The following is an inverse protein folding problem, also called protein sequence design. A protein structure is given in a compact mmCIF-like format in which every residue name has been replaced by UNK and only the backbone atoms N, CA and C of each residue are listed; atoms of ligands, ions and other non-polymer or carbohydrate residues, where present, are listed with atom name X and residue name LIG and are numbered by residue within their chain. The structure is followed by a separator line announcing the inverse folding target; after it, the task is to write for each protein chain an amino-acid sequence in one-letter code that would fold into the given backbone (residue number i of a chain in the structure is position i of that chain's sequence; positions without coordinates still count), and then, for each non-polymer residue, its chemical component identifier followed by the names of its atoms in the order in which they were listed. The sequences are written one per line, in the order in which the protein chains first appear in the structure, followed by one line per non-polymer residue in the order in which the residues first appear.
data_IF_503792554428
#
_entry.id   IF_503792554428
#
_cell.length_a   1.000
_cell.length_b   1.000
_cell.length_c   1.000
_cell.angle_alpha   90.00
_cell.angle_beta   90.00
_cell.angle_gamma   90.00
#
_symmetry.space_group_name_H-M   'P 1'
#
loop_
_entity.id
_entity.type
_entity.pdbx_description
1 polymer ?
#
# COMPACT_ATOMS: atom_id res chain seq x y z
N UNK A 1 42.39 13.71 16.58
CA UNK A 1 41.95 12.86 15.98
C UNK A 1 40.50 12.45 16.21
N UNK A 2 39.48 12.87 15.61
CA UNK A 2 38.25 12.66 15.71
C UNK A 2 38.00 11.52 15.90
N UNK A 3 37.13 10.66 17.15
CA UNK A 3 36.56 9.53 16.64
C UNK A 3 36.01 9.18 15.46
N UNK A 4 36.08 8.05 14.82
CA UNK A 4 34.99 7.40 13.84
C UNK A 4 33.74 7.69 13.85
N UNK A 5 33.15 7.50 15.70
CA UNK A 5 31.76 8.33 15.91
C UNK A 5 31.56 9.74 15.63
N UNK A 6 32.30 10.51 16.07
CA UNK A 6 32.23 12.21 15.90
C UNK A 6 32.24 12.18 14.25
N UNK A 7 33.12 11.60 13.57
CA UNK A 7 33.07 11.79 12.08
C UNK A 7 31.62 11.40 11.33
N UNK A 8 31.12 10.32 11.61
CA UNK A 8 29.67 9.85 11.52
C UNK A 8 28.79 11.06 11.98
N UNK A 9 28.82 11.35 13.10
CA UNK A 9 27.66 12.28 13.71
C UNK A 9 27.75 13.83 12.69
N UNK A 10 28.89 14.50 12.62
CA UNK A 10 28.91 15.21 12.05
C UNK A 10 28.55 15.04 10.41
N UNK A 11 28.71 13.68 9.92
CA UNK A 11 27.89 13.43 8.57
C UNK A 11 26.31 13.17 8.34
N UNK A 12 26.18 12.49 9.43
CA UNK A 12 24.82 12.40 9.76
C UNK A 12 24.11 14.02 9.87
N UNK A 13 24.48 14.53 10.80
CA UNK A 13 24.04 16.09 11.19
C UNK A 13 24.14 16.91 9.89
N UNK A 14 25.07 16.82 9.16
CA UNK A 14 24.77 17.72 7.77
C UNK A 14 24.22 16.86 6.55
N UNK A 15 23.65 15.79 6.72
CA UNK A 15 22.47 15.63 5.92
C UNK A 15 21.69 15.86 6.37
N UNK A 16 21.20 15.98 7.44
CA UNK A 16 20.04 16.13 8.14
C UNK A 16 19.87 17.82 7.73
N UNK A 17 20.66 18.67 7.81
CA UNK A 17 20.98 19.87 7.55
C UNK A 17 20.33 20.25 6.00
N UNK A 18 20.78 19.58 5.06
CA UNK A 18 20.36 19.78 3.63
C UNK A 18 19.10 19.24 3.14
N UNK A 19 18.49 17.49 4.08
CA UNK A 19 17.29 17.64 3.86
C UNK A 19 15.88 18.70 4.56
N UNK A 20 16.33 19.40 5.32
CA UNK A 20 15.85 20.46 6.07
C UNK A 20 15.55 21.64 4.92
N UNK A 21 16.39 21.86 4.35
CA UNK A 21 16.82 23.12 3.18
C UNK A 21 15.75 22.38 2.09
N UNK A 22 16.11 21.35 1.19
CA UNK A 22 15.39 20.44 0.15
C UNK A 22 13.31 20.36 0.93
N UNK A 23 13.14 20.03 2.27
CA UNK A 23 11.67 20.14 2.44
C UNK A 23 11.25 21.72 2.39
N UNK A 24 12.37 22.91 3.15
CA UNK A 24 11.20 23.79 2.98
C UNK A 24 10.96 24.30 1.75
N UNK A 25 11.89 24.49 0.77
CA UNK A 25 11.96 24.27 -0.66
C UNK A 25 10.70 23.68 -1.46
N UNK A 26 10.70 22.18 -0.89
CA UNK A 26 9.50 21.63 -2.01
C UNK A 26 8.09 21.87 -1.03
N UNK A 27 8.05 22.67 0.32
CA UNK A 27 6.88 22.89 1.07
C UNK A 27 6.70 24.49 0.48
N UNK A 28 7.55 25.17 -0.26
CA UNK A 28 7.23 26.48 -0.93
C UNK A 28 6.92 26.23 -2.15
N UNK A 29 7.27 24.96 -2.23
CA UNK A 29 6.90 25.12 -4.54
C UNK A 29 4.85 23.97 -3.82
N UNK A 30 4.98 23.36 -3.01
CA UNK A 30 3.75 22.73 -2.74
C UNK A 30 2.09 23.98 -2.50
N UNK A 31 2.99 24.92 -1.95
CA UNK A 31 1.52 25.75 -1.34
C UNK A 31 1.83 26.74 -2.57
N UNK A 32 2.56 27.02 -3.58
CA UNK A 32 2.39 27.45 -4.49
C UNK A 32 1.15 26.83 -5.91
N UNK A 33 1.44 25.87 -5.75
CA UNK A 33 1.03 24.83 -6.72
C UNK A 33 -0.76 24.41 -5.65
N UNK A 34 -0.83 24.69 -4.44
CA UNK A 34 -2.31 24.64 -3.93
C UNK A 34 -3.00 25.99 -4.92
N UNK A 35 -2.50 27.03 -4.39
CA UNK A 35 -2.80 28.25 -4.86
C UNK A 35 -3.28 28.23 -6.32
N UNK A 36 -2.19 27.73 -7.10
CA UNK A 36 -2.25 27.60 -8.48
C UNK A 36 -3.69 26.83 -8.52
N UNK A 37 -4.11 25.68 -8.30
CA UNK A 37 -5.40 24.73 -7.91
C UNK A 37 -6.71 25.76 -7.73
N UNK A 38 -6.45 26.56 -6.92
CA UNK A 38 -7.47 27.37 -6.59
C UNK A 38 -8.02 28.34 -7.48
N UNK A 39 -6.80 29.09 -7.91
CA UNK A 39 -7.25 30.66 -9.28
C UNK A 39 -7.29 29.61 -10.19
N UNK A 40 -7.01 28.34 -10.92
CA UNK A 40 -7.47 27.66 -12.07
C UNK A 40 -8.78 27.17 -12.04
N UNK A 41 -9.26 26.58 -10.53
CA UNK A 41 -10.99 26.43 -10.57
C UNK A 41 -11.66 27.74 -10.35
N UNK A 42 -11.35 28.66 -9.74
CA UNK A 42 -12.08 29.91 -10.13
C UNK A 42 -11.99 30.33 -11.87
N UNK A 43 -10.78 29.94 -12.23
CA UNK A 43 -10.67 30.82 -13.69
C UNK A 43 -11.98 29.88 -14.28
N UNK A 44 -11.85 28.78 -13.97
CA UNK A 44 -12.30 27.83 -14.82
C UNK A 44 -14.18 28.15 -14.53
N UNK A 45 -14.71 28.43 -13.63
CA UNK A 45 -15.95 28.70 -13.41
C UNK A 45 -16.30 30.06 -14.06
N UNK A 46 -15.74 30.95 -14.16
CA UNK A 46 -15.55 32.52 -14.19
C UNK A 46 -15.23 32.95 -16.20
N UNK A 47 -14.65 32.00 -16.63
CA UNK A 47 -14.25 32.33 -18.10
C UNK A 47 -15.43 31.43 -18.64
N UNK A 48 -15.51 29.86 -18.26
CA UNK A 48 -16.48 29.26 -18.91
C UNK A 48 -18.62 29.65 -18.87
N UNK A 49 -18.55 30.37 -17.59
CA UNK A 49 -19.90 30.96 -17.41
C UNK A 49 -20.08 31.96 -18.30
N UNK A 50 -18.84 32.76 -18.44
CA UNK A 50 -18.88 34.34 -19.25
C UNK A 50 -18.77 34.05 -20.75
N UNK A 51 -18.32 33.02 -21.56
CA UNK A 51 -18.22 32.39 -22.49
C UNK A 51 -20.02 32.00 -22.96
N UNK A 52 -20.37 30.84 -21.98
CA UNK A 52 -22.01 30.64 -22.35
C UNK A 52 -22.58 31.38 -22.38
N UNK A 53 -22.46 32.80 -22.12
CA UNK A 53 -23.55 34.24 -21.89
C UNK A 53 -23.25 34.86 -23.02
N UNK A 54 -21.80 34.72 -23.26
CA UNK A 54 -21.73 35.73 -24.45
C UNK A 54 -21.31 34.98 -26.02
N UNK A 55 -20.74 33.97 -26.08
CA UNK A 55 -20.68 33.52 -27.43
C UNK A 55 -20.98 32.37 -27.95
N UNK A 56 -21.76 31.35 -27.05
CA UNK A 56 -22.75 30.19 -26.96
C UNK A 56 -21.85 28.94 -26.20
N UNK A 57 -22.82 28.23 -26.47
CA UNK A 57 -22.59 26.50 -26.31
C UNK A 57 -20.81 25.69 -26.25
N UNK A 58 -20.60 26.43 -27.58
CA UNK A 58 -19.21 25.64 -28.30
C UNK A 58 -18.29 26.42 -27.28
N UNK A 59 -18.05 27.31 -27.22
CA UNK A 59 -16.70 27.95 -26.23
C UNK A 59 -16.52 27.64 -25.66
N UNK A 60 -17.97 27.46 -24.54
CA UNK A 60 -18.22 27.06 -23.18
C UNK A 60 -17.35 25.82 -23.31
N UNK A 61 -18.25 24.50 -23.53
CA UNK A 61 -17.06 23.24 -23.67
C UNK A 61 -15.70 23.58 -23.86
N UNK A 62 -15.33 24.37 -24.89
CA UNK A 62 -13.85 24.39 -24.98
C UNK A 62 -13.18 24.85 -23.81
N UNK A 63 -13.65 26.04 -23.31
CA UNK A 63 -12.92 26.48 -22.03
C UNK A 63 -12.83 25.64 -20.87
N UNK A 64 -14.00 24.96 -20.65
CA UNK A 64 -14.10 24.11 -19.67
C UNK A 64 -13.47 23.04 -19.81
N UNK A 65 -13.34 22.06 -21.21
CA UNK A 65 -12.33 21.11 -21.05
C UNK A 65 -10.78 21.46 -20.93
N UNK A 66 -10.76 22.63 -21.84
CA UNK A 66 -9.15 23.54 -21.31
C UNK A 66 -8.50 23.61 -19.95
N UNK A 67 -9.03 24.36 -19.32
CA UNK A 67 -9.57 24.70 -17.74
C UNK A 67 -9.20 23.58 -17.15
N UNK A 68 -10.45 22.64 -17.65
CA UNK A 68 -10.28 21.77 -16.52
C UNK A 68 -8.85 20.33 -16.83
N UNK A 69 -8.82 20.44 -18.01
CA UNK A 69 -7.27 19.89 -17.96
C UNK A 69 -6.29 20.23 -17.07
N UNK A 70 -6.15 21.84 -16.89
CA UNK A 70 -4.93 22.59 -16.93
C UNK A 70 -5.21 21.98 -15.07
N UNK A 71 -5.92 21.97 -14.44
CA UNK A 71 -6.29 22.05 -13.03
C UNK A 71 -6.08 20.64 -12.88
N UNK A 72 -6.80 19.71 -13.73
CA UNK A 72 -5.85 17.88 -13.07
C UNK A 72 -4.32 18.22 -13.42
N UNK A 73 -4.11 18.36 -14.14
CA UNK A 73 -2.70 18.74 -14.12
C UNK A 73 -1.92 19.36 -12.93
N UNK A 74 -2.37 20.76 -12.68
CA UNK A 74 -1.93 21.51 -11.06
C UNK A 74 -2.36 20.31 -10.12
N UNK A 75 -3.31 19.33 -10.27
CA UNK A 75 -3.58 18.54 -8.97
C UNK A 75 -2.88 17.48 -8.80
N UNK A 76 -2.04 16.83 -9.89
CA UNK A 76 -1.08 16.05 -10.20
C UNK A 76 0.26 16.31 -9.92
N UNK A 77 0.72 17.72 -10.10
CA UNK A 77 1.99 18.59 -9.98
C UNK A 77 1.89 18.48 -8.32
N UNK A 78 0.74 19.40 -7.56
CA UNK A 78 0.77 19.01 -6.32
C UNK A 78 1.18 18.11 -5.42
N UNK A 79 0.03 16.88 -6.18
CA UNK A 79 0.38 15.47 -5.41
C UNK A 79 1.44 14.79 -5.59
N UNK A 80 2.66 15.16 -6.72
CA UNK A 80 3.50 14.86 -6.57
C UNK A 80 4.57 15.22 -5.83
N UNK A 81 4.54 16.68 -5.40
CA UNK A 81 5.37 17.54 -4.15
C UNK A 81 4.80 17.00 -3.00
N UNK A 82 3.27 16.70 -2.59
CA UNK A 82 3.01 15.90 -1.55
C UNK A 82 4.03 14.99 -1.01
N UNK A 83 3.59 14.02 -2.13
CA UNK A 83 4.69 12.73 -2.06
C UNK A 83 6.05 12.76 -1.94
N UNK A 84 6.45 14.11 -2.36
CA UNK A 84 8.18 14.42 -1.79
C UNK A 84 8.29 14.79 -0.51
N UNK A 85 7.47 15.65 -0.04
CA UNK A 85 7.53 16.18 1.65
C UNK A 85 7.57 15.16 2.10
N UNK A 86 6.76 14.29 1.64
CA UNK A 86 6.42 12.88 2.82
C UNK A 86 7.55 12.13 3.07
N UNK A 87 8.34 11.76 1.96
CA UNK A 87 9.13 10.88 1.52
C UNK A 87 10.72 11.34 2.50
N UNK A 88 10.53 12.86 1.77
CA UNK A 88 11.93 13.51 2.84
C UNK A 88 11.69 13.91 4.42
N UNK A 89 10.52 14.07 4.75
CA UNK A 89 10.14 13.91 6.33
C UNK A 89 10.11 12.70 6.90
N UNK A 90 10.01 11.52 6.24
CA UNK A 90 10.55 10.36 7.29
C UNK A 90 11.89 9.68 7.03
N UNK A 91 12.46 10.61 5.84
CA UNK A 91 13.99 10.38 5.63
C UNK A 91 15.26 11.67 6.79
N UNK A 92 14.09 12.43 6.98
CA UNK A 92 14.92 13.15 7.92
C UNK A 92 14.69 12.34 9.10
N UNK A 93 13.04 11.90 9.80
CA UNK A 93 13.10 11.38 11.17
C UNK A 93 14.23 10.54 11.03
N UNK A 94 14.31 9.11 9.90
CA UNK A 94 15.60 8.18 10.38
C UNK A 94 16.43 8.95 10.52
N UNK A 95 16.90 9.36 9.85
CA UNK A 95 18.45 10.16 10.00
C UNK A 95 18.46 10.78 11.76
N UNK A 96 17.54 11.15 11.97
CA UNK A 96 17.46 11.90 13.21
C UNK A 96 17.40 10.89 14.05
N UNK A 97 16.97 9.72 14.23
CA UNK A 97 16.67 8.42 15.04
C UNK A 97 18.12 7.94 15.17
N UNK A 98 18.61 7.66 14.15
CA UNK A 98 20.15 7.22 13.98
C UNK A 98 20.99 7.83 14.89
N UNK A 99 20.86 9.05 14.92
CA UNK A 99 21.88 9.79 15.21
C UNK A 99 21.35 10.12 16.97
N UNK A 100 20.31 9.73 17.36
CA UNK A 100 19.75 9.71 18.64
C UNK A 100 20.12 8.35 19.33
N UNK A 101 20.20 7.30 18.69
CA UNK A 101 20.62 5.99 18.54
C UNK A 101 22.32 6.08 19.08
N UNK A 102 22.70 6.67 17.95
CA UNK A 102 24.43 7.08 18.69
C UNK A 102 24.59 7.58 19.88
N UNK A 103 23.90 8.35 19.94
CA UNK A 103 24.20 9.45 21.00
C UNK A 103 23.46 9.42 22.33
N UNK A 104 22.72 7.56 22.16
CA UNK A 104 22.07 7.06 23.51
C UNK A 104 20.86 8.41 23.97
N UNK A 105 20.14 9.05 22.79
CA UNK A 105 19.58 9.89 23.43
C UNK A 105 18.42 9.38 23.44
N UNK A 106 17.78 8.69 24.76
CA UNK A 106 16.52 7.66 24.91
C UNK A 106 14.65 8.53 24.45
N UNK A 107 15.06 9.84 24.99
CA UNK A 107 13.71 10.61 24.62
C UNK A 107 13.43 10.95 22.87
N UNK A 108 14.67 11.10 22.34
CA UNK A 108 14.27 11.05 20.99
C UNK A 108 14.54 9.84 19.93
N UNK A 109 14.57 8.42 20.90
CA UNK A 109 14.66 7.11 20.57
C UNK A 109 12.92 6.81 20.15
N UNK A 110 12.50 6.12 19.46
CA UNK A 110 11.09 5.72 18.82
C UNK A 110 10.70 5.14 20.87
N UNK A 111 9.77 4.84 21.66
CA UNK A 111 9.80 4.11 21.95
C UNK A 111 9.34 2.77 21.45
N UNK A 112 9.53 1.73 21.84
CA UNK A 112 9.11 0.48 21.39
C UNK A 112 7.96 -0.25 21.85
N UNK A 113 6.85 -0.76 21.34
CA UNK A 113 5.65 -1.27 22.36
C UNK A 113 6.32 -2.87 22.34
N UNK A 114 6.89 -2.76 23.93
CA UNK A 114 7.53 -4.09 24.49
C UNK A 114 6.54 -4.34 25.65
N UNK A 115 6.17 -5.47 25.70
CA UNK A 115 5.60 -6.80 27.00
C UNK A 115 6.33 -6.03 27.96
N UNK A 116 5.95 -5.88 29.41
CA UNK A 116 6.50 -5.98 30.37
C UNK A 116 7.88 -7.45 30.24
N UNK A 117 8.88 -6.63 30.95
CA UNK A 117 10.29 -7.53 31.01
C UNK A 117 9.50 -9.40 31.60
N UNK A 118 9.80 -10.22 31.33
CA UNK A 118 9.98 -10.92 32.08
C UNK A 118 10.51 -11.58 32.88
N UNK A 119 10.27 -11.65 34.19
CA UNK A 119 11.00 -11.35 35.25
C UNK A 119 11.41 -13.05 35.87
N UNK A 120 10.73 -14.09 35.07
CA UNK A 120 11.20 -15.47 35.54
C UNK A 120 12.65 -15.66 34.41
N UNK A 121 12.31 -15.08 33.55
CA UNK A 121 13.78 -14.96 32.93
C UNK A 121 14.98 -15.07 33.34
N UNK A 122 16.11 -15.91 33.19
CA UNK A 122 17.42 -15.62 34.09
C UNK A 122 18.20 -14.31 33.46
N UNK A 123 17.87 -13.38 32.47
CA UNK A 123 18.78 -12.49 32.46
C UNK A 123 17.98 -11.22 31.83
N UNK A 124 16.50 -11.35 31.61
CA UNK A 124 16.31 -10.74 30.68
C UNK A 124 15.78 -9.16 31.63
N UNK A 125 15.33 -9.19 32.42
CA UNK A 125 15.07 -7.74 33.29
C UNK A 125 16.93 -7.50 33.70
N UNK A 126 17.50 -8.03 33.81
CA UNK A 126 18.47 -7.75 34.87
C UNK A 126 19.77 -7.07 33.76
N UNK A 127 19.86 -7.44 32.31
CA UNK A 127 20.53 -7.02 31.09
C UNK A 127 19.92 -6.27 30.47
N UNK A 128 18.85 -5.42 31.24
CA UNK A 128 17.75 -4.36 30.33
C UNK A 128 17.75 -4.90 28.92
N UNK A 129 17.60 -6.00 28.41
CA UNK A 129 17.25 -6.61 27.00
C UNK A 129 15.88 -5.86 26.55
N UNK A 130 15.01 -5.94 27.57
CA UNK A 130 13.51 -5.50 27.27
C UNK A 130 12.72 -4.29 27.92
N UNK A 131 12.81 -3.02 27.56
CA UNK A 131 11.55 -1.83 28.34
C UNK A 131 12.45 -0.67 27.83
N UNK A 132 12.54 0.50 28.40
CA UNK A 132 12.28 1.93 28.55
C UNK A 132 13.90 2.00 27.92
N UNK A 133 14.74 1.83 28.70
CA UNK A 133 16.02 2.26 28.45
C UNK A 133 17.21 0.94 27.89
N UNK A 134 16.40 -0.29 27.21
CA UNK A 134 16.85 -1.51 26.60
C UNK A 134 17.37 -1.73 25.50
N UNK A 135 18.46 -2.05 25.06
CA UNK A 135 19.00 -3.09 24.24
C UNK A 135 18.07 -3.51 22.94
N UNK A 136 16.97 -3.88 23.61
CA UNK A 136 16.21 -4.34 22.43
C UNK A 136 15.48 -2.90 21.69
N UNK A 137 15.28 -1.75 22.58
CA UNK A 137 14.51 -0.07 21.98
C UNK A 137 15.79 0.44 21.36
N UNK A 138 17.05 -0.12 21.85
CA UNK A 138 18.28 0.61 20.77
C UNK A 138 18.68 0.04 19.42
N UNK A 139 18.47 -1.56 19.69
CA UNK A 139 18.58 -2.26 18.12
C UNK A 139 17.31 -2.08 17.15
N UNK A 140 16.18 -1.97 17.71
CA UNK A 140 14.73 -2.45 16.53
C UNK A 140 15.04 -1.16 15.94
N UNK A 141 14.84 -1.86 14.71
CA UNK A 141 14.47 -1.21 13.07
C UNK A 141 13.55 -1.65 12.50
N UNK A 142 12.76 -2.70 13.06
CA UNK A 142 11.90 -3.36 11.93
C UNK A 142 10.56 -2.41 12.30
N UNK A 143 9.63 -3.05 10.64
CA UNK A 143 9.16 -2.12 10.15
C UNK A 143 7.42 -2.45 10.58
N UNK A 144 8.27 -4.34 11.18
CA UNK A 144 6.92 -5.51 12.04
C UNK A 144 6.92 -5.23 12.73
N UNK A 145 5.81 -5.38 13.42
CA UNK A 145 5.62 -6.38 14.76
C UNK A 145 6.65 -7.74 15.23
N UNK A 146 6.04 -8.81 14.29
CA UNK A 146 6.65 -9.84 14.23
C UNK A 146 7.98 -9.80 13.81
N UNK A 147 8.73 -9.02 13.33
CA UNK A 147 10.21 -8.59 13.08
C UNK A 147 10.50 -8.10 14.44
N UNK A 148 9.90 -7.05 15.03
CA UNK A 148 10.46 -6.87 16.47
C UNK A 148 10.31 -7.43 17.41
N UNK A 149 9.71 -8.86 17.10
CA UNK A 149 9.50 -10.04 18.51
C UNK A 149 10.36 -11.04 18.01
N UNK A 150 10.45 -11.33 16.46
CA UNK A 150 11.78 -12.20 16.24
C UNK A 150 13.75 -11.68 16.92
N UNK A 151 13.62 -10.02 16.72
CA UNK A 151 14.74 -10.03 17.65
C UNK A 151 14.69 -9.89 19.20
N UNK A 152 13.45 -9.59 19.82
CA UNK A 152 13.16 -10.38 21.21
C UNK A 152 13.88 -11.50 21.07
N UNK A 153 12.97 -12.48 20.69
CA UNK A 153 13.35 -14.16 20.45
C UNK A 153 15.37 -14.15 20.33
N UNK A 154 15.59 -13.39 19.54
CA UNK A 154 16.86 -13.89 19.52
C UNK A 154 17.85 -13.04 20.53
N UNK A 155 17.20 -12.04 21.33
CA UNK A 155 18.44 -11.84 22.75
C UNK A 155 17.44 -12.67 24.15
N UNK A 156 16.56 -13.18 23.96
CA UNK A 156 16.05 -13.65 25.42
C UNK A 156 16.36 -15.53 25.22
N UNK A 157 17.24 -15.68 23.74
CA UNK A 157 17.76 -17.03 23.78
C UNK A 157 18.70 -17.46 24.75
N UNK A 158 18.46 -18.70 25.45
CA UNK A 158 19.52 -18.82 26.53
C UNK A 158 20.57 -19.28 25.81
N UNK A 159 19.94 -20.28 25.61
CA UNK A 159 21.43 -20.94 24.59
C UNK A 159 20.88 -20.99 23.12
N UNK A 160 21.87 -19.52 22.63
CA UNK A 160 21.69 -19.28 21.09
C UNK A 160 22.81 -20.54 20.52
N UNK A 161 22.34 -20.74 19.28
CA UNK A 161 22.59 -22.14 18.18
C UNK A 161 23.91 -21.05 17.54
N UNK A 162 25.14 -21.46 18.17
CA UNK A 162 26.19 -20.93 17.33
C UNK A 162 25.89 -20.47 15.85
N UNK A 163 26.32 -21.81 14.96
CA UNK A 163 26.01 -22.03 13.36
C UNK A 163 24.86 -20.87 12.92
N UNK A 164 23.72 -20.77 13.68
CA UNK A 164 22.93 -19.96 13.38
C UNK A 164 22.99 -18.26 13.68
N UNK A 165 23.57 -17.85 15.05
CA UNK A 165 24.67 -16.99 15.08
C UNK A 165 25.53 -16.19 13.95
N UNK A 166 26.17 -16.94 13.72
CA UNK A 166 27.54 -16.96 12.44
C UNK A 166 26.60 -16.67 11.17
N UNK A 167 25.71 -17.62 10.74
CA UNK A 167 24.91 -16.89 9.89
C UNK A 167 24.53 -15.58 9.90
N UNK A 168 23.85 -15.08 10.93
CA UNK A 168 23.68 -14.18 10.86
C UNK A 168 24.24 -13.05 11.04
N UNK A 169 25.07 -13.18 11.39
CA UNK A 169 26.34 -12.22 11.66
C UNK A 169 27.28 -12.10 10.14
N UNK A 170 27.13 -13.29 9.67
CA UNK A 170 27.64 -12.89 7.79
C UNK A 170 26.19 -12.20 6.74
N UNK A 171 24.94 -12.82 7.23
CA UNK A 171 24.10 -11.55 6.54
C UNK A 171 24.04 -10.24 7.04
N UNK A 172 24.44 -9.80 7.98
CA UNK A 172 24.40 -8.45 8.78
C UNK A 172 25.76 -7.56 8.04
N UNK A 173 26.90 -8.49 7.62
CA UNK A 173 27.87 -7.84 6.94
C UNK A 173 27.94 -7.65 5.69
N UNK A 174 27.01 -8.65 4.80
CA UNK A 174 26.72 -8.05 3.77
C UNK A 174 25.60 -7.52 3.59
N UNK A 175 24.76 -7.04 4.54
CA UNK A 175 23.65 -6.01 4.54
C UNK A 175 24.27 -4.70 4.98
N UNK A 176 25.47 -4.13 5.75
CA UNK A 176 25.93 -3.16 6.41
C UNK A 176 26.14 -2.12 5.44
N UNK A 177 27.17 -2.56 4.20
CA UNK A 177 27.63 -1.73 3.35
C UNK A 177 25.97 -1.49 1.92
N UNK A 178 25.55 -2.05 2.25
CA UNK A 178 24.04 -1.46 1.59
C UNK A 178 23.35 -0.64 1.82
N UNK A 179 23.34 0.78 2.12
CA UNK A 179 23.04 1.67 2.82
C UNK A 179 21.86 2.31 1.55
N UNK A 180 21.91 2.32 0.63
CA UNK A 180 20.68 2.83 -0.32
C UNK A 180 19.52 1.86 0.08
N UNK A 181 20.24 0.43 -0.32
CA UNK A 181 18.89 -0.30 0.11
C UNK A 181 18.25 -0.20 1.27
N UNK A 182 19.11 -0.65 2.49
CA UNK A 182 18.57 -0.39 4.08
C UNK A 182 18.14 0.83 3.72
N UNK A 183 18.02 1.99 4.11
CA UNK A 183 17.08 3.13 4.12
C UNK A 183 15.88 3.07 2.81
N UNK A 184 16.26 2.52 1.84
CA UNK A 184 14.90 2.62 1.27
C UNK A 184 13.73 1.45 1.36
N UNK A 185 14.24 0.45 1.86
CA UNK A 185 13.55 -0.57 2.69
C UNK A 185 12.70 -0.12 4.07
N UNK A 186 13.64 0.61 4.93
CA UNK A 186 13.48 1.12 5.95
C UNK A 186 12.04 2.17 5.97
N UNK A 187 12.36 2.98 4.98
CA UNK A 187 11.07 4.01 3.65
C UNK A 187 9.55 3.37 3.91
N UNK A 188 10.26 2.47 2.81
CA UNK A 188 8.83 1.97 2.28
C UNK A 188 7.88 1.00 3.17
N UNK A 189 8.60 0.07 3.74
CA UNK A 189 8.33 -0.12 5.27
C UNK A 189 7.65 0.66 6.38
N UNK A 190 8.03 2.01 6.71
CA UNK A 190 7.35 2.68 7.64
C UNK A 190 6.34 3.56 6.89
N UNK A 191 6.24 3.49 5.55
CA UNK A 191 5.19 4.55 4.64
C UNK A 191 3.93 3.21 4.56
N UNK A 192 4.44 1.85 4.88
CA UNK A 192 3.30 0.87 4.61
C UNK A 192 2.72 0.79 5.94
N UNK A 193 3.59 0.81 7.13
CA UNK A 193 2.81 0.97 8.36
C UNK A 193 1.89 2.27 8.57
N UNK A 194 2.78 3.37 8.28
CA UNK A 194 1.67 4.63 8.34
C UNK A 194 0.14 4.35 7.76
N UNK A 195 0.16 4.08 6.52
CA UNK A 195 -1.08 3.52 5.69
C UNK A 195 -2.35 2.48 6.75
N UNK A 196 -1.40 1.53 7.11
CA UNK A 196 -2.11 0.70 7.88
C UNK A 196 -2.53 1.59 9.45
N UNK A 197 -1.67 2.53 9.97
CA UNK A 197 -2.41 3.05 11.28
C UNK A 197 -3.38 4.14 10.68
N UNK A 198 -3.56 5.01 9.97
CA UNK A 198 -4.26 5.99 9.43
C UNK A 198 -5.31 5.21 9.00
N UNK A 199 -5.52 4.13 8.63
CA UNK A 199 -7.28 3.32 8.30
C UNK A 199 -7.62 3.10 9.29
N UNK A 200 -6.85 2.77 10.87
CA UNK A 200 -7.51 2.85 12.32
C UNK A 200 -7.65 3.85 12.59
N UNK A 201 -8.17 5.05 12.28
CA UNK A 201 -8.35 6.40 12.67
C UNK A 201 -7.20 7.33 13.36
N UNK A 202 -6.05 6.72 12.88
CA UNK A 202 -4.27 6.92 13.68
C UNK A 202 -4.21 8.67 12.74
N UNK A 203 -3.52 9.43 12.93
CA UNK A 203 -3.36 10.70 12.45
C UNK A 203 -2.24 10.23 11.74
N UNK A 204 -2.52 11.17 10.19
CA UNK A 204 -1.23 11.01 9.36
C UNK A 204 0.02 11.23 9.95
N UNK A 205 0.79 10.47 9.15
CA UNK A 205 2.60 10.83 9.88
C UNK A 205 2.58 12.33 9.70
N UNK A 206 2.26 13.22 8.87
CA UNK A 206 2.66 14.58 8.58
C UNK A 206 2.17 15.07 9.35
N UNK A 207 0.79 15.49 10.37
CA UNK A 207 0.20 16.54 11.53
C UNK A 207 0.32 16.20 12.70
N UNK A 208 0.76 14.82 13.23
CA UNK A 208 1.60 14.78 14.56
C UNK A 208 2.76 12.95 14.44
N UNK A 209 3.53 13.61 14.83
CA UNK A 209 5.27 12.56 14.88
C UNK A 209 4.37 11.40 15.83
N UNK A 210 3.80 10.76 15.54
CA UNK A 210 3.27 9.96 16.95
C UNK A 210 4.89 9.32 17.40
N UNK A 211 4.86 9.69 18.70
CA UNK A 211 5.32 9.23 19.65
C UNK A 211 6.38 7.64 19.20
N UNK A 212 5.88 6.87 19.10
CA UNK A 212 5.72 5.53 18.58
C UNK A 212 4.99 5.27 16.95
N UNK A 213 6.76 5.12 16.25
CA UNK A 213 6.03 4.39 14.67
C UNK A 213 5.00 3.30 14.63
N UNK A 214 4.07 3.66 14.03
CA UNK A 214 3.41 2.48 13.72
C UNK A 214 3.95 1.27 13.44
N UNK A 215 3.92 0.20 14.10
CA UNK A 215 4.00 -1.29 13.38
C UNK A 215 3.08 -1.63 12.84
N UNK A 216 3.09 -2.36 11.77
CA UNK A 216 1.89 -3.39 11.40
C UNK A 216 2.67 -4.87 11.46
N UNK A 217 0.97 -5.56 11.69
CA UNK A 217 1.21 -6.86 12.16
C UNK A 217 0.70 -7.99 10.78
N UNK A 218 1.95 -8.49 10.54
CA UNK A 218 2.06 -9.94 9.38
C UNK A 218 0.93 -10.59 9.47
N UNK A 219 0.80 -11.07 10.42
CA UNK A 219 -0.30 -12.25 11.26
C UNK A 219 -1.57 -12.00 10.66
N UNK A 220 -2.11 -10.16 10.30
CA UNK A 220 -3.19 -9.79 10.06
C UNK A 220 -3.77 -10.42 8.31
N UNK A 221 -2.34 -9.72 8.07
CA UNK A 221 -2.53 -10.03 6.63
C UNK A 221 -1.85 -11.07 6.32
N UNK A 222 -1.82 -11.99 6.85
CA UNK A 222 -1.47 -13.55 6.53
C UNK A 222 -2.87 -14.13 6.62
N UNK A 223 -3.15 -13.66 8.09
CA UNK A 223 -5.12 -14.34 8.13
C UNK A 223 -6.15 -13.90 7.05
N UNK A 224 -5.97 -12.67 6.41
CA UNK A 224 -6.47 -12.49 5.02
C UNK A 224 -6.20 -13.00 4.09
N UNK A 225 -5.10 -13.78 4.11
CA UNK A 225 -4.42 -14.62 2.83
C UNK A 225 -5.15 -16.60 2.81
N UNK A 226 -5.25 -16.55 4.27
CA UNK A 226 -5.29 -17.94 4.99
C UNK A 226 -6.90 -18.29 4.99
N UNK A 227 -8.06 -17.40 5.57
CA UNK A 227 -9.14 -17.26 5.54
C UNK A 227 -10.06 -17.87 4.41
N UNK A 228 -10.47 -18.61 4.50
CA UNK A 228 -11.03 -19.72 3.64
C UNK A 228 -12.01 -18.42 2.55
N UNK A 229 -11.94 -18.15 1.29
CA UNK A 229 -12.14 -17.74 0.24
C UNK A 229 -13.60 -18.40 0.16
N UNK A 230 -14.81 -17.31 -0.79
CA UNK A 230 -15.91 -17.41 -0.82
C UNK A 230 -15.75 -18.52 -2.09
N UNK A 231 -16.80 -19.39 -2.49
CA UNK A 231 -16.46 -20.57 -3.03
C UNK A 231 -16.86 -20.27 -4.77
N UNK A 232 -15.12 -20.27 -5.05
CA UNK A 232 -14.96 -19.60 -6.55
C UNK A 232 -15.69 -20.30 -7.49
N UNK A 233 -16.45 -21.92 -7.23
CA UNK A 233 -16.84 -21.65 -8.39
C UNK A 233 -18.29 -21.64 -8.38
N UNK A 234 -18.78 -21.33 -7.62
CA UNK A 234 -20.17 -20.40 -7.15
C UNK A 234 -19.93 -19.45 -7.45
N UNK A 235 -19.18 -18.30 -7.97
CA UNK A 235 -18.66 -17.53 -8.86
C UNK A 235 -18.37 -17.92 -9.79
N UNK A 236 -17.69 -18.43 -10.44
CA UNK A 236 -17.67 -18.77 -11.60
C UNK A 236 -19.10 -18.98 -12.33
N UNK A 237 -19.82 -19.79 -12.05
CA UNK A 237 -20.78 -20.51 -12.55
C UNK A 237 -22.02 -19.60 -12.83
N UNK A 238 -22.42 -18.22 -11.61
CA UNK A 238 -22.78 -17.18 -11.91
C UNK A 238 -22.53 -15.86 -13.05
N UNK A 239 -20.88 -16.23 -13.13
CA UNK A 239 -20.18 -15.10 -14.39
C UNK A 239 -20.78 -15.80 -15.97
N UNK A 240 -20.20 -17.45 -15.64
CA UNK A 240 -20.88 -17.91 -16.80
C UNK A 240 -22.33 -17.75 -17.36
N UNK A 241 -23.49 -17.92 -16.18
CA UNK A 241 -24.90 -17.49 -16.49
C UNK A 241 -25.20 -16.18 -17.00
N UNK A 242 -24.44 -15.15 -16.27
CA UNK A 242 -24.64 -13.81 -16.62
C UNK A 242 -23.93 -12.96 -17.53
N UNK A 243 -22.73 -13.46 -17.80
CA UNK A 243 -22.19 -13.13 -19.59
C UNK A 243 -22.65 -14.20 -21.14
N UNK A 244 -23.37 -15.27 -20.57
CA UNK A 244 -24.34 -15.62 -21.56
C UNK A 244 -25.50 -15.22 -21.69
N UNK A 245 -25.91 -14.68 -20.47
CA UNK A 245 -26.93 -13.96 -20.88
C UNK A 245 -26.99 -12.39 -21.95
N UNK A 246 -25.70 -11.58 -21.09
CA UNK A 246 -25.05 -10.43 -21.62
C UNK A 246 -25.04 -10.72 -23.27
N UNK A 247 -24.76 -12.01 -23.52
CA UNK A 247 -24.18 -12.25 -24.94
C UNK A 247 -25.36 -12.33 -25.76
N UNK A 248 -26.45 -13.08 -25.47
CA UNK A 248 -27.60 -13.06 -25.86
C UNK A 248 -28.47 -11.71 -26.04
N UNK A 249 -28.38 -10.76 -25.02
CA UNK A 249 -28.87 -9.76 -24.91
C UNK A 249 -28.24 -8.65 -26.10
N UNK A 250 -26.81 -8.98 -26.09
CA UNK A 250 -26.14 -8.02 -27.31
C UNK A 250 -26.77 -8.80 -28.65
N UNK A 251 -26.48 -9.90 -29.16
CA UNK A 251 -27.33 -10.77 -30.17
C UNK A 251 -28.47 -10.28 -30.40
N UNK A 252 -29.59 -10.00 -29.57
CA UNK A 252 -30.86 -9.50 -30.24
C UNK A 252 -30.95 -8.34 -30.22
N UNK A 253 -30.34 -7.29 -29.44
CA UNK A 253 -29.72 -5.86 -29.71
C UNK A 253 -30.11 -5.57 -31.46
N UNK A 254 -29.15 -6.35 -31.45
CA UNK A 254 -28.20 -6.34 -32.79
C UNK A 254 -28.98 -6.65 -33.59
N UNK A 255 -29.88 -7.97 -33.77
CA UNK A 255 -30.53 -8.12 -34.57
C UNK A 255 -32.03 -7.10 -34.61
N UNK A 256 -32.22 -6.58 -33.36
CA UNK A 256 -33.38 -5.23 -33.57
C UNK A 256 -33.02 -3.78 -34.41
N UNK A 257 -31.86 -3.97 -34.12
CA UNK A 257 -31.46 -2.84 -35.16
C UNK A 257 -31.07 -2.89 -36.32
N UNK A 258 -30.52 -4.18 -36.73
CA UNK A 258 -30.36 -4.75 -37.98
C UNK A 258 -31.69 -5.25 -39.25
N UNK A 259 -32.75 -6.08 -38.34
CA UNK A 259 -33.37 -6.79 -38.71
C UNK A 259 -34.95 -6.47 -38.60
N UNK A 260 -35.22 -5.19 -38.09
CA UNK A 260 -36.08 -4.43 -37.81
C UNK A 260 -37.21 -6.04 -36.64
N UNK A 261 -36.80 -6.44 -35.83
CA UNK A 261 -37.26 -7.29 -34.88
C UNK A 261 -37.82 -7.23 -33.88
N UNK A 262 -38.77 -7.62 -33.83
CA UNK A 262 -39.23 -7.07 -32.62
C UNK A 262 -38.46 -7.06 -30.62
N UNK A 263 -38.84 -6.17 -30.26
CA UNK A 263 -38.01 -5.69 -28.97
C UNK A 263 -38.07 -6.28 -27.95
N UNK A 264 -37.66 -7.82 -28.14
CA UNK A 264 -37.76 -8.96 -27.15
C UNK A 264 -36.23 -8.44 -26.31
N UNK A 265 -35.38 -7.83 -26.91
CA UNK A 265 -34.41 -7.73 -25.80
C UNK A 265 -34.25 -6.93 -24.53
N UNK A 266 -35.47 -6.08 -24.51
CA UNK A 266 -35.78 -5.62 -23.42
C UNK A 266 -36.55 -6.64 -22.11
N UNK A 267 -37.47 -7.33 -22.46
CA UNK A 267 -37.68 -8.43 -21.88
C UNK A 267 -36.47 -9.47 -21.08
N UNK A 268 -35.45 -9.27 -21.87
CA UNK A 268 -34.46 -10.49 -21.73
C UNK A 268 -33.10 -9.97 -20.99
N UNK A 269 -33.44 -8.14 -21.29
CA UNK A 269 -32.23 -7.44 -20.71
C UNK A 269 -33.14 -7.06 -18.97
N UNK A 270 -34.70 -7.03 -18.90
CA UNK A 270 -34.95 -6.95 -17.24
C UNK A 270 -34.79 -8.31 -16.87
N UNK A 271 -35.12 -9.71 -17.23
CA UNK A 271 -34.37 -10.94 -16.58
C UNK A 271 -32.90 -10.47 -16.26
N UNK A 272 -31.85 -10.17 -17.31
CA UNK A 272 -30.48 -10.06 -16.69
C UNK A 272 -30.57 -8.96 -15.78
N UNK A 273 -31.06 -7.81 -15.70
CA UNK A 273 -30.85 -7.29 -14.73
C UNK A 273 -31.85 -7.96 -13.15
N UNK A 274 -32.54 -8.39 -13.39
CA UNK A 274 -32.96 -9.08 -12.04
C UNK A 274 -32.51 -10.04 -11.64
N UNK A 275 -31.91 -10.44 -12.81
CA UNK A 275 -30.47 -12.08 -11.91
C UNK A 275 -29.78 -11.48 -11.47
N UNK A 276 -28.88 -10.18 -12.22
CA UNK A 276 -27.79 -9.28 -11.27
C UNK A 276 -27.87 -8.93 -10.26
N UNK A 277 -28.83 -8.48 -10.26
CA UNK A 277 -29.40 -8.00 -8.76
C UNK A 277 -29.62 -9.19 -7.50
N UNK A 278 -30.21 -10.15 -7.90
CA UNK A 278 -30.88 -11.45 -7.06
C UNK A 278 -28.85 -11.88 -6.69
N UNK A 279 -28.38 -12.07 -7.67
CA UNK A 279 -27.01 -12.55 -7.83
C UNK A 279 -26.18 -12.23 -6.81
N UNK A 280 -26.14 -10.46 -7.14
CA UNK A 280 -25.39 -9.68 -6.42
C UNK A 280 -25.93 -9.87 -4.41
N UNK A 281 -27.22 -9.75 -4.34
CA UNK A 281 -27.77 -9.78 -3.18
C UNK A 281 -27.76 -11.23 -2.40
N UNK A 282 -27.43 -11.93 -3.29
CA UNK A 282 -27.04 -13.60 -2.57
C UNK A 282 -26.20 -13.31 -2.21
N UNK A 283 -24.54 -13.13 -3.21
CA UNK A 283 -23.13 -13.02 -2.63
C UNK A 283 -23.37 -11.59 -1.45
N UNK A 284 -24.34 -10.61 -1.33
CA UNK A 284 -24.13 -9.90 -0.23
C UNK A 284 -24.64 -10.31 0.95
N UNK A 285 -25.35 -10.92 0.78
CA UNK A 285 -26.15 -12.00 2.11
C UNK A 285 -25.11 -12.95 2.87
N UNK A 286 -24.23 -13.79 1.51
CA UNK A 286 -23.39 -14.59 2.08
C UNK A 286 -22.43 -14.26 2.80
N UNK A 287 -21.90 -12.65 2.93
CA UNK A 287 -21.03 -11.91 3.72
C UNK A 287 -19.57 -12.12 3.29
N UNK A 288 -19.74 -12.80 2.53
CA UNK A 288 -18.56 -12.90 1.64
C UNK A 288 -17.90 -11.80 0.69
N UNK A 289 -19.00 -11.11 -0.71
CA UNK A 289 -18.39 -10.29 -1.49
C UNK A 289 -17.96 -9.11 -1.40
N UNK A 290 -19.11 -8.35 -0.10
CA UNK A 290 -19.32 -7.29 0.24
C UNK A 290 -17.65 -7.21 1.44
N UNK A 291 -17.56 -7.96 2.15
CA UNK A 291 -16.71 -7.83 2.96
C UNK A 291 -15.35 -8.32 2.51
N UNK A 292 -15.11 -8.89 1.84
CA UNK A 292 -13.92 -9.70 1.03
C UNK A 292 -13.71 -8.09 0.08
N UNK A 293 -14.18 -7.35 -0.34
CA UNK A 293 -13.99 -5.96 -1.03
C UNK A 293 -13.59 -4.67 -0.18
N UNK A 294 -14.40 -4.86 1.03
CA UNK A 294 -14.15 -4.08 1.73
C UNK A 294 -12.75 -4.21 2.54
N UNK A 295 -12.05 -5.40 2.52
CA UNK A 295 -11.26 -5.95 3.61
C UNK A 295 -10.17 -5.88 2.42
N UNK A 296 -10.20 -5.93 1.00
CA UNK A 296 -9.23 -5.51 0.29
C UNK A 296 -8.89 -4.47 0.02
N UNK A 297 -9.86 -3.58 0.07
CA UNK A 297 -9.62 -2.04 -0.34
C UNK A 297 -8.97 -1.45 1.29
N UNK A 298 -8.90 -1.97 2.28
CA UNK A 298 -8.59 -1.58 3.35
C UNK A 298 -7.21 -1.82 3.16
N UNK A 299 -6.89 -3.18 2.93
CA UNK A 299 -5.13 -3.77 2.60
C UNK A 299 -4.61 -3.03 1.40
N UNK A 300 -5.82 -2.03 0.92
CA UNK A 300 -4.98 -1.84 -0.90
C UNK A 300 -3.79 -1.02 -0.88
N UNK A 301 -3.74 0.42 0.33
CA UNK A 301 -2.80 0.79 0.38
C UNK A 301 -1.81 0.51 1.36
N UNK A 302 -1.68 -0.55 1.92
CA UNK A 302 -0.94 -1.51 2.47
C UNK A 302 0.03 -2.10 1.29
N UNK A 303 -0.84 -2.84 0.44
CA UNK A 303 -0.23 -3.60 -0.63
C UNK A 303 0.61 -3.26 -1.37
N UNK A 304 -0.16 -2.14 -2.04
CA UNK A 304 0.57 -1.08 -3.01
C UNK A 304 2.21 -0.53 -2.29
N UNK A 305 2.16 -0.25 -1.17
CA UNK A 305 3.53 -0.23 0.03
C UNK A 305 4.53 -1.72 -0.13
N UNK A 306 4.26 -2.79 0.08
CA UNK A 306 4.42 -3.55 0.22
C UNK A 306 5.19 -4.04 -1.44
N UNK A 307 4.16 -3.55 -2.28
CA UNK A 307 5.09 -3.81 -3.86
C UNK A 307 6.19 -3.21 -4.04
N UNK A 308 6.01 -1.85 -3.31
CA UNK A 308 7.59 -0.84 -3.75
C UNK A 308 8.39 -1.65 -3.11
N UNK A 309 8.29 -2.76 -1.34
CA UNK A 309 9.28 -3.53 -1.30
C UNK A 309 9.76 -4.31 -1.66
N UNK A 310 8.49 -5.37 -2.54
CA UNK A 310 9.39 -6.39 -2.90
C UNK A 310 10.02 -5.77 -4.34
N UNK A 311 9.09 -5.21 -5.00
CA UNK A 311 10.33 -4.73 -6.16
C UNK A 311 11.28 -4.14 -6.09
N UNK A 312 11.66 -3.43 -5.18
CA UNK A 312 13.26 -3.20 -4.42
C UNK A 312 14.24 -4.20 -4.15
N UNK A 313 13.74 -5.71 -3.70
CA UNK A 313 13.55 -6.81 -3.86
C UNK A 313 14.33 -7.90 -5.25
N UNK A 314 13.67 -7.70 -5.87
CA UNK A 314 13.37 -7.95 -7.50
C UNK A 314 14.44 -7.75 -8.04
N UNK A 315 14.56 -6.19 -8.06
CA UNK A 315 15.43 -5.40 -9.17
C UNK A 315 16.65 -5.37 -8.21
N UNK A 316 17.26 -5.51 -7.29
CA UNK A 316 18.64 -5.77 -6.46
C UNK A 316 19.44 -6.33 -7.01
N UNK A 317 20.65 -6.40 -7.63
CA UNK A 317 21.75 -7.76 -7.88
C UNK A 317 22.42 -8.01 -6.41
N UNK A 318 21.96 -9.15 -6.45
CA UNK A 318 23.07 -9.78 -5.02
C UNK A 318 24.35 -10.55 -5.31
N UNK A 319 24.60 -10.16 -7.10
CA UNK A 319 25.80 -10.66 -7.23
C UNK A 319 26.92 -10.38 -5.99
N UNK A 320 27.35 -10.05 -5.29
CA UNK A 320 28.24 -9.58 -4.33
C UNK A 320 27.66 -10.08 -2.49
N UNK A 321 26.71 -10.67 -2.53
CA UNK A 321 26.27 -10.96 -1.53
C UNK A 321 25.13 -12.12 -1.37
N UNK A 322 26.28 -13.59 -1.34
CA UNK A 322 25.15 -15.01 -1.92
C UNK A 322 24.57 -15.61 -0.88
N UNK A 323 24.64 -14.93 0.44
CA UNK A 323 23.79 -15.29 2.09
C UNK A 323 22.43 -14.58 2.17
N UNK A 324 22.14 -12.95 1.60
CA UNK A 324 21.88 -12.64 1.17
C UNK A 324 20.69 -12.83 0.27
N UNK A 325 21.44 -13.48 -0.95
CA UNK A 325 20.55 -13.94 -2.37
C UNK A 325 19.59 -15.17 -1.87
N UNK A 326 20.52 -16.00 -0.96
CA UNK A 326 19.96 -17.51 -0.64
C UNK A 326 18.45 -16.94 0.36
N UNK A 327 18.72 -16.05 1.69
CA UNK A 327 17.67 -15.78 2.01
C UNK A 327 16.31 -14.95 0.83
N UNK A 328 16.81 -13.99 -0.12
CA UNK A 328 15.76 -13.42 -0.71
C UNK A 328 15.57 -14.19 -1.81
N UNK A 329 15.72 -15.70 -2.33
CA UNK A 329 15.50 -16.27 -2.75
C UNK A 329 13.91 -16.56 -2.94
N UNK A 330 13.43 -16.80 -2.30
CA UNK A 330 12.03 -17.32 -2.55
C UNK A 330 11.12 -15.99 -3.15
N UNK A 331 11.89 -14.49 -2.75
CA UNK A 331 11.25 -13.51 -3.59
C UNK A 331 11.39 -12.65 -4.96
N UNK A 332 12.93 -13.53 -5.04
CA UNK A 332 13.53 -13.53 -6.34
C UNK A 332 13.11 -13.77 -7.54
N UNK A 333 12.59 -15.49 -7.03
CA UNK A 333 12.50 -16.30 -8.33
C UNK A 333 11.19 -15.87 -9.28
N UNK A 334 12.03 -15.92 -10.58
CA UNK A 334 11.14 -15.45 -11.47
C UNK A 334 9.65 -15.52 -12.12
N UNK A 335 9.40 -16.74 -11.79
CA UNK A 335 7.76 -17.16 -12.18
C UNK A 335 7.14 -16.84 -10.86
N UNK A 336 7.50 -16.54 -9.77
CA UNK A 336 6.76 -16.33 -8.59
C UNK A 336 6.81 -14.52 -8.04
N UNK A 337 7.20 -13.70 -9.10
CA UNK A 337 7.62 -12.77 -8.35
C UNK A 337 5.95 -11.73 -7.65
N UNK A 338 6.28 -11.53 -6.04
CA UNK A 338 5.54 -10.82 -5.34
C UNK A 338 4.92 -9.67 -5.72
N UNK A 339 5.65 -8.90 -6.51
CA UNK A 339 4.91 -7.25 -6.83
C UNK A 339 4.28 -7.33 -8.26
N UNK A 340 4.14 -8.90 -8.74
CA UNK A 340 3.64 -8.90 -10.22
C UNK A 340 1.94 -9.09 -9.76
N UNK A 341 2.02 -10.00 -8.29
CA UNK A 341 0.39 -10.62 -8.03
C UNK A 341 -0.01 -9.34 -7.60
N UNK A 342 0.93 -8.44 -6.39
CA UNK A 342 0.36 -7.26 -5.66
C UNK A 342 -0.15 -5.95 -6.52
N UNK A 343 0.45 -6.16 -7.58
CA UNK A 343 0.18 -5.12 -8.64
C UNK A 343 -1.19 -5.71 -9.19
N UNK A 344 -1.39 -7.11 -9.65
CA UNK A 344 -2.77 -7.27 -10.06
C UNK A 344 -3.75 -7.24 -9.26
N UNK A 345 -3.53 -7.41 -7.91
CA UNK A 345 -4.46 -7.35 -6.84
C UNK A 345 -4.77 -5.77 -6.32
N UNK A 346 -3.87 -4.92 -6.50
CA UNK A 346 -4.14 -3.54 -6.42
C UNK A 346 -5.05 -3.08 -7.97
N UNK A 347 -4.99 -3.73 -8.87
CA UNK A 347 -5.15 -3.40 -9.81
C UNK A 347 -6.95 -3.41 -9.59
N UNK A 348 -7.06 -5.05 -9.52
CA UNK A 348 -8.53 -5.57 -9.38
C UNK A 348 -9.59 -4.98 -8.33
N UNK A 349 -8.55 -4.43 -7.50
CA UNK A 349 -9.23 -3.51 -5.96
C UNK A 349 -9.63 -1.72 -6.60
N UNK A 350 -8.83 -1.80 -7.60
CA UNK A 350 -9.01 -0.09 -8.11
C UNK A 350 -10.40 -0.48 -9.05
N UNK A 351 -10.42 -1.48 -9.80
CA UNK A 351 -11.54 -1.38 -10.53
C UNK A 351 -12.65 -1.61 -10.63
N UNK A 352 -12.89 -1.92 -8.56
CA UNK A 352 -14.23 -2.11 -8.22
C UNK A 352 -14.13 -0.60 -7.03
N UNK A 353 -13.24 -0.12 -7.15
CA UNK A 353 -13.47 1.32 -6.48
C UNK A 353 -14.09 2.22 -7.47
N UNK A 354 -14.25 1.99 -8.84
CA UNK A 354 -14.82 2.99 -9.86
C UNK A 354 -16.16 2.83 -9.19
N UNK A 355 -16.58 2.05 -8.52
CA UNK A 355 -18.21 1.59 -8.15
C UNK A 355 -18.36 2.75 -7.21
N UNK A 356 -17.84 3.38 -6.44
CA UNK A 356 -18.04 4.79 -5.77
C UNK A 356 -19.16 5.43 -5.60
N UNK A 357 -19.37 5.43 -6.87
CA UNK A 357 -20.32 6.09 -7.37
C UNK A 357 -22.12 4.72 -7.54
N UNK A 358 -23.53 4.89 -7.25
CA UNK A 358 -24.25 3.35 -7.18
C UNK A 358 -24.42 3.55 -8.53
N UNK A 359 -24.91 4.69 -9.37
CA UNK A 359 -25.13 4.62 -10.48
C UNK A 359 -23.98 4.38 -11.46
N UNK A 360 -22.75 4.35 -11.66
CA UNK A 360 -21.81 3.81 -12.53
C UNK A 360 -21.67 2.28 -12.11
N UNK A 361 -21.69 2.21 -11.21
CA UNK A 361 -21.52 0.87 -10.73
C UNK A 361 -23.15 -0.10 -11.22
N UNK A 362 -24.29 0.34 -11.03
CA UNK A 362 -25.23 0.10 -12.13
C UNK A 362 -25.06 -0.05 -12.80
N UNK A 363 -24.55 1.08 -14.22
CA UNK A 363 -24.31 0.92 -15.39
C UNK A 363 -23.74 -0.06 -15.80
N UNK A 364 -22.48 -0.31 -15.01
CA UNK A 364 -21.40 -1.14 -15.54
C UNK A 364 -22.00 -2.75 -15.34
N UNK A 365 -22.58 -2.45 -14.05
CA UNK A 365 -23.25 -4.11 -13.81
C UNK A 365 -24.29 -4.69 -14.61
N UNK A 366 -25.33 -3.16 -15.15
CA UNK A 366 -26.04 -3.94 -16.69
C UNK A 366 -25.45 -3.89 -17.80
N UNK A 367 -24.41 -3.91 -17.83
CA UNK A 367 -23.77 -4.22 -19.48
C UNK A 367 -23.17 -5.37 -19.36
N UNK A 368 -22.47 -5.39 -18.45
CA UNK A 368 -21.13 -6.81 -18.60
C UNK A 368 -21.34 -7.27 -16.93
N UNK A 369 -21.71 -8.16 -16.29
CA UNK A 369 -21.50 -8.91 -14.94
C UNK A 369 -19.86 -8.77 -13.96
N UNK A 370 -19.45 -6.78 -14.17
CA UNK A 370 -18.52 -6.92 -13.92
C UNK A 370 -18.36 -6.86 -11.74
N UNK A 371 -19.52 -7.25 -11.11
CA UNK A 371 -19.01 -7.23 -9.87
C UNK A 371 -18.76 -8.63 -9.46
N UNK A 372 -19.42 -10.03 -10.17
CA UNK A 372 -18.91 -10.84 -10.06
C UNK A 372 -17.91 -11.39 -10.66
N UNK A 373 -17.84 -10.89 -11.74
CA UNK A 373 -16.11 -11.09 -12.59
C UNK A 373 -15.27 -10.36 -11.53
N UNK A 374 -14.98 -9.61 -11.28
CA UNK A 374 -13.75 -9.22 -10.27
C UNK A 374 -13.81 -9.92 -8.66
N UNK A 375 -15.03 -10.27 -8.44
CA UNK A 375 -15.13 -10.84 -7.09
C UNK A 375 -14.31 -12.40 -7.80
N UNK A 376 -14.42 -13.15 -8.41
CA UNK A 376 -14.05 -13.98 -9.12
C UNK A 376 -12.75 -14.05 -8.74
N UNK A 377 -11.76 -13.01 -9.85
CA UNK A 377 -10.91 -13.13 -9.64
C UNK A 377 -9.77 -12.87 -8.80
N UNK A 378 -10.73 -11.67 -7.66
CA UNK A 378 -10.30 -11.39 -6.16
C UNK A 378 -9.70 -12.82 -5.13
N UNK A 379 -10.93 -13.62 -6.06
CA UNK A 379 -10.61 -15.00 -5.28
C UNK A 379 -9.67 -15.51 -5.77
N UNK A 380 -9.61 -16.02 -7.07
CA UNK A 380 -8.52 -16.09 -7.87
C UNK A 380 -6.86 -15.66 -7.63
N UNK A 381 -6.74 -14.51 -7.49
CA UNK A 381 -6.11 -13.57 -6.82
C UNK A 381 -5.38 -14.32 -5.28
N UNK A 382 -6.58 -14.13 -4.27
CA UNK A 382 -5.86 -14.53 -2.72
C UNK A 382 -5.71 -16.07 -2.71
N UNK A 383 -6.21 -16.95 -3.42
CA UNK A 383 -5.99 -17.77 -3.68
C UNK A 383 -4.48 -18.52 -3.74
N UNK A 384 -4.13 -18.09 -5.39
CA UNK A 384 -2.53 -17.93 -5.52
C UNK A 384 -1.48 -17.56 -4.86
N UNK A 385 -1.91 -16.54 -4.12
CA UNK A 385 -1.36 -15.48 -2.91
C UNK A 385 -0.89 -16.20 -1.79
N UNK A 386 -1.62 -17.21 -1.35
CA UNK A 386 -2.25 -17.82 -0.16
C UNK A 386 -1.10 -18.81 -0.11
N UNK A 387 -1.05 -19.22 -0.95
CA UNK A 387 0.00 -20.37 -1.10
C UNK A 387 1.49 -19.82 -0.92
N UNK A 388 1.77 -18.69 -1.49
CA UNK A 388 3.11 -18.48 -1.47
C UNK A 388 3.53 -17.00 -0.55
N UNK A 389 2.23 -16.15 -0.07
CA UNK A 389 2.57 -15.33 1.02
C UNK A 389 3.35 -15.96 2.52
N UNK A 390 3.20 -17.11 2.96
CA UNK A 390 3.63 -17.48 3.61
C UNK A 390 5.41 -17.60 3.86
N UNK A 391 5.78 -18.03 2.98
CA UNK A 391 7.12 -17.88 2.24
C UNK A 391 7.66 -16.71 1.98
N UNK A 392 7.25 -15.60 1.49
CA UNK A 392 7.60 -14.21 1.65
C UNK A 392 8.24 -12.91 2.43
N UNK A 393 6.90 -13.70 3.84
CA UNK A 393 6.93 -13.19 5.15
C UNK A 393 7.51 -13.28 5.88
N UNK A 394 8.15 -14.96 5.87
CA UNK A 394 8.86 -15.53 6.15
C UNK A 394 10.46 -15.21 6.80
#
# INVERSE_FOLDING_TARGET
MHSLKEQRLRALQRHILHIESNLNRLQQQSVRWSWARGVSFLAAIILSSLALFSVGAWLFWLCLFSLGALFIGCIIVHGRYEQSIVRHTLWRQIQQEQMARMQLNWSAIPPATYAAPDYTHPFEADLDLVGERSLHRLMDVAATAEGCAKLRGWLNHVEPDRDAVLQRQQLVREWLPLVRLRTRLMMHGRLAAAAVARQRGGASPLESAPQTPPKWQTSQLLSWFTQEAADGAALYRWLLLLGALAGVNALLFLLSWLADAPTFWLYTFGVYVLLSLYAGARAASSGGEKDLFRQAAQLQEMLTRLTDVFQQIETFSFHRTPNLAALCEPITQAAQRPSRYLRQLAWITSATAVRGNPFIGLALNALVPWDIYFAWRLVQCKTAMGHHMPRWLA
#
